data_IF_800027132068
#
_entry.id   IF_800027132068
#
_cell.length_a   1.000
_cell.length_b   1.000
_cell.length_c   1.000
_cell.angle_alpha   90.00
_cell.angle_beta   90.00
_cell.angle_gamma   90.00
#
_symmetry.space_group_name_H-M   'P 1'
#
loop_
_entity.id
_entity.type
_entity.pdbx_description
1 polymer ?
#
# COMPACT_ATOMS: atom_id res chain seq x y z
N UNK A 1 -28.03 -15.78 -53.08
CA UNK A 1 -28.57 -16.86 -52.30
C UNK A 1 -29.73 -15.77 -51.56
N UNK A 2 -30.65 -16.59 -51.95
CA UNK A 2 -32.23 -16.24 -51.90
C UNK A 2 -32.90 -16.79 -50.63
N UNK A 3 -33.56 -16.15 -49.82
CA UNK A 3 -34.20 -16.28 -48.59
C UNK A 3 -35.18 -17.97 -48.53
N UNK A 4 -34.82 -18.36 -47.79
CA UNK A 4 -35.44 -19.41 -47.58
C UNK A 4 -37.11 -19.42 -47.31
N UNK A 5 -37.90 -19.23 -48.21
CA UNK A 5 -39.45 -18.63 -47.91
C UNK A 5 -39.96 -20.12 -47.09
N UNK A 6 -40.50 -19.87 -45.94
CA UNK A 6 -40.84 -20.81 -45.05
C UNK A 6 -42.55 -20.74 -45.58
N UNK A 7 -43.06 -21.89 -45.89
CA UNK A 7 -44.20 -22.10 -46.02
C UNK A 7 -44.91 -23.50 -45.45
N UNK A 8 -45.69 -22.96 -44.44
CA UNK A 8 -46.12 -23.77 -44.27
C UNK A 8 -47.65 -24.68 -44.55
N UNK A 9 -47.56 -25.84 -45.09
CA UNK A 9 -48.61 -26.60 -45.65
C UNK A 9 -49.29 -27.37 -44.37
N UNK A 10 -50.47 -27.09 -44.61
CA UNK A 10 -51.77 -27.79 -43.88
C UNK A 10 -53.01 -28.68 -44.47
N UNK A 11 -52.84 -29.89 -44.46
CA UNK A 11 -54.19 -30.63 -45.36
C UNK A 11 -55.39 -30.35 -44.24
N UNK A 12 -56.30 -29.92 -45.22
CA UNK A 12 -58.21 -29.37 -44.12
C UNK A 12 -58.67 -31.22 -44.92
N UNK A 13 -59.22 -31.36 -44.16
CA UNK A 13 -60.45 -32.81 -44.22
C UNK A 13 -59.15 -33.97 -44.60
N UNK A 14 -58.44 -34.07 -43.77
CA UNK A 14 -57.17 -35.71 -44.06
C UNK A 14 -58.12 -37.27 -44.17
N UNK A 15 -59.25 -37.26 -43.76
CA UNK A 15 -59.94 -38.16 -43.91
C UNK A 15 -60.74 -38.32 -45.36
N UNK A 16 -60.81 -37.03 -46.02
CA UNK A 16 -62.01 -37.34 -47.47
C UNK A 16 -61.25 -37.99 -48.34
N UNK A 17 -61.69 -38.83 -49.13
CA UNK A 17 -61.30 -39.16 -50.69
C UNK A 17 -60.46 -37.74 -51.19
N UNK A 18 -59.38 -38.52 -51.83
CA UNK A 18 -58.16 -38.12 -52.77
C UNK A 18 -58.82 -36.60 -53.43
N UNK A 19 -59.88 -37.13 -53.91
CA UNK A 19 -60.66 -35.47 -54.99
C UNK A 19 -61.13 -34.46 -54.24
N UNK A 20 -60.84 -34.89 -52.93
CA UNK A 20 -61.53 -33.34 -51.83
C UNK A 20 -60.54 -33.20 -50.88
N UNK A 21 -59.18 -33.30 -50.78
CA UNK A 21 -58.36 -32.83 -50.24
C UNK A 21 -57.94 -31.46 -50.51
N UNK A 22 -58.38 -30.38 -49.49
CA UNK A 22 -57.65 -29.14 -49.53
C UNK A 22 -56.86 -28.62 -48.98
N UNK A 23 -55.43 -28.57 -49.22
CA UNK A 23 -54.38 -27.85 -48.74
C UNK A 23 -54.07 -26.34 -48.58
N UNK A 24 -53.36 -25.75 -47.31
CA UNK A 24 -53.66 -24.42 -47.29
C UNK A 24 -52.19 -24.84 -46.63
N UNK A 25 -51.66 -23.42 -47.79
CA UNK A 25 -50.31 -22.87 -47.91
C UNK A 25 -50.50 -21.27 -47.40
N UNK A 26 -49.79 -21.75 -46.15
CA UNK A 26 -49.21 -20.45 -45.58
C UNK A 26 -48.19 -20.06 -45.69
N UNK A 27 -47.85 -18.77 -47.07
CA UNK A 27 -46.44 -18.40 -47.30
C UNK A 27 -46.40 -17.06 -46.48
N UNK A 28 -45.30 -16.81 -45.31
CA UNK A 28 -44.56 -15.46 -45.06
C UNK A 28 -43.64 -14.78 -46.22
N UNK A 29 -44.36 -14.41 -47.17
CA UNK A 29 -43.04 -13.12 -47.83
C UNK A 29 -42.55 -11.94 -46.75
N UNK A 30 -41.04 -11.89 -46.64
CA UNK A 30 -40.84 -10.87 -45.71
C UNK A 30 -40.41 -11.68 -44.40
N UNK A 31 -40.54 -12.20 -43.74
CA UNK A 31 -40.09 -12.90 -42.72
C UNK A 31 -38.72 -11.81 -42.08
N UNK A 32 -37.50 -12.41 -43.05
CA UNK A 32 -36.35 -11.60 -42.95
C UNK A 32 -36.05 -9.78 -42.66
N UNK A 33 -37.24 -9.06 -43.24
CA UNK A 33 -37.41 -7.82 -42.88
C UNK A 33 -38.50 -7.29 -41.56
N UNK A 34 -38.85 -8.55 -41.08
CA UNK A 34 -40.00 -8.29 -39.78
C UNK A 34 -38.93 -8.71 -38.77
N UNK A 35 -38.06 -9.64 -39.16
CA UNK A 35 -37.23 -9.83 -38.00
C UNK A 35 -35.96 -8.68 -38.34
N UNK A 36 -35.79 -8.16 -39.09
CA UNK A 36 -34.38 -6.79 -38.88
C UNK A 36 -35.62 -5.94 -38.67
N UNK A 37 -36.89 -5.36 -39.12
CA UNK A 37 -37.72 -4.19 -38.08
C UNK A 37 -37.66 -4.30 -36.71
N UNK A 38 -37.92 -5.58 -36.17
CA UNK A 38 -37.69 -6.06 -34.64
C UNK A 38 -36.53 -5.42 -34.01
N UNK A 39 -35.34 -5.90 -34.51
CA UNK A 39 -33.75 -5.88 -34.18
C UNK A 39 -33.73 -4.61 -34.50
N UNK A 40 -33.80 -3.65 -35.29
CA UNK A 40 -33.89 -2.20 -34.87
C UNK A 40 -33.97 -1.16 -33.47
N UNK A 41 -34.98 -1.95 -32.99
CA UNK A 41 -35.37 -1.78 -31.19
C UNK A 41 -34.59 -2.41 -30.69
N UNK A 42 -34.58 -3.98 -30.77
CA UNK A 42 -33.73 -4.16 -29.84
C UNK A 42 -32.57 -4.41 -29.59
N UNK A 43 -31.86 -4.07 -30.76
CA UNK A 43 -29.96 -3.92 -30.25
C UNK A 43 -30.00 -2.71 -29.15
N UNK A 44 -30.35 -1.37 -29.76
CA UNK A 44 -30.63 -0.13 -29.03
C UNK A 44 -30.72 -0.19 -27.27
N UNK A 45 -31.58 -1.24 -27.35
CA UNK A 45 -32.41 -1.64 -26.02
C UNK A 45 -30.74 -2.63 -25.03
N UNK A 46 -30.79 -3.30 -25.82
CA UNK A 46 -29.90 -4.48 -25.28
C UNK A 46 -28.88 -3.19 -24.59
N UNK A 47 -28.32 -2.53 -25.78
CA UNK A 47 -26.51 -1.61 -25.59
C UNK A 47 -27.07 -0.89 -24.10
N UNK A 48 -28.22 -0.36 -24.00
CA UNK A 48 -28.58 0.80 -23.29
C UNK A 48 -28.61 -0.31 -21.86
N UNK A 49 -28.92 -1.25 -21.74
CA UNK A 49 -29.04 -2.36 -20.69
C UNK A 49 -27.72 -2.66 -20.37
N UNK A 50 -26.75 -2.89 -21.70
CA UNK A 50 -25.51 -3.46 -20.96
C UNK A 50 -24.41 -1.86 -20.06
N UNK A 51 -24.80 -0.52 -21.05
CA UNK A 51 -24.03 0.46 -20.35
C UNK A 51 -25.09 0.84 -19.34
N UNK A 52 -25.95 0.55 -18.38
CA UNK A 52 -26.70 0.73 -17.37
C UNK A 52 -26.05 -0.49 -16.11
N UNK A 53 -25.78 -1.45 -17.10
CA UNK A 53 -25.00 -2.58 -15.95
C UNK A 53 -23.87 -2.34 -15.68
N UNK A 54 -22.98 -1.80 -16.32
CA UNK A 54 -21.57 -1.37 -16.72
C UNK A 54 -21.71 -0.39 -15.16
N UNK A 55 -22.25 0.84 -15.24
CA UNK A 55 -22.30 1.77 -14.58
C UNK A 55 -22.81 1.49 -13.28
N UNK A 56 -23.74 0.74 -13.29
CA UNK A 56 -24.16 0.31 -11.84
C UNK A 56 -22.35 -0.74 -11.36
N UNK A 57 -21.76 -1.55 -11.79
CA UNK A 57 -21.06 -2.59 -11.15
C UNK A 57 -19.48 -1.16 -11.14
N UNK A 58 -19.84 -0.75 -12.04
CA UNK A 58 -18.64 0.59 -11.63
C UNK A 58 -19.21 1.34 -10.73
N UNK A 59 -20.20 1.92 -10.08
CA UNK A 59 -20.91 2.45 -8.79
C UNK A 59 -20.58 1.50 -7.61
N UNK A 60 -21.06 0.36 -7.78
CA UNK A 60 -20.56 -0.70 -6.28
C UNK A 60 -19.49 -0.95 -5.85
N UNK A 61 -18.28 -1.01 -7.08
CA UNK A 61 -17.10 -1.30 -6.87
C UNK A 61 -16.50 0.16 -6.62
N UNK A 62 -16.86 1.44 -7.00
CA UNK A 62 -16.33 2.44 -5.99
C UNK A 62 -17.06 2.80 -4.22
N UNK A 63 -18.29 2.01 -4.12
CA UNK A 63 -18.84 2.33 -2.73
C UNK A 63 -17.72 1.17 -2.07
N UNK A 64 -17.79 0.42 -2.71
CA UNK A 64 -16.42 -0.76 -1.88
C UNK A 64 -15.76 -0.20 -1.44
N UNK A 65 -15.07 0.89 -2.47
CA UNK A 65 -13.77 1.03 -2.30
C UNK A 65 -13.59 2.26 -1.88
N UNK A 66 -14.80 3.57 -1.18
CA UNK A 66 -14.93 4.33 -0.77
C UNK A 66 -14.87 3.70 0.87
N UNK A 67 -15.77 2.85 1.44
CA UNK A 67 -15.94 2.45 2.51
C UNK A 67 -14.66 1.62 3.10
N UNK A 68 -13.71 0.60 2.28
CA UNK A 68 -12.52 0.29 3.06
C UNK A 68 -11.42 1.46 3.20
N UNK A 69 -11.70 2.77 2.13
CA UNK A 69 -10.46 3.32 2.30
C UNK A 69 -11.28 4.16 4.13
N UNK A 70 -12.44 4.50 4.20
CA UNK A 70 -13.17 5.21 5.54
C UNK A 70 -12.86 4.06 6.62
N UNK A 71 -13.03 2.69 6.12
CA UNK A 71 -12.61 1.89 7.21
C UNK A 71 -11.03 2.20 7.82
N UNK A 72 -10.10 2.23 6.44
CA UNK A 72 -8.95 1.87 7.13
C UNK A 72 -8.60 3.35 7.68
N UNK A 73 -9.31 4.63 7.41
CA UNK A 73 -8.85 5.76 8.14
C UNK A 73 -9.61 5.95 9.42
N UNK A 74 -10.50 5.14 9.75
CA UNK A 74 -10.83 5.15 11.42
C UNK A 74 -10.13 4.49 11.91
N UNK A 75 -9.54 3.44 11.64
CA UNK A 75 -8.88 2.79 12.18
C UNK A 75 -7.11 3.10 12.15
N UNK A 76 -7.00 3.95 11.55
CA UNK A 76 -5.45 4.98 11.87
C UNK A 76 -5.90 6.12 12.87
N UNK A 77 -7.29 6.49 12.88
CA UNK A 77 -7.76 7.89 14.14
C UNK A 77 -7.51 6.96 14.75
N UNK A 78 -7.90 5.96 15.11
CA UNK A 78 -8.30 4.87 16.68
C UNK A 78 -6.70 4.24 17.07
N UNK A 79 -5.96 3.68 15.97
CA UNK A 79 -4.61 3.73 16.10
C UNK A 79 -3.57 4.86 16.71
N UNK A 80 -3.89 5.92 16.39
CA UNK A 80 -3.36 7.11 17.14
C UNK A 80 -3.84 8.19 17.94
N UNK A 81 -5.25 7.85 18.24
CA UNK A 81 -5.56 7.89 19.55
C UNK A 81 -4.40 7.65 20.52
N UNK A 82 -4.51 6.02 20.30
CA UNK A 82 -4.19 5.32 21.26
C UNK A 82 -2.70 5.36 21.72
N UNK A 83 -1.75 5.83 20.64
CA UNK A 83 -0.39 5.89 20.40
C UNK A 83 -0.02 7.08 21.18
N UNK A 84 -0.76 8.33 21.30
CA UNK A 84 -0.30 9.30 21.76
C UNK A 84 -1.04 9.44 23.51
N UNK A 85 -2.40 8.37 23.55
CA UNK A 85 -2.55 8.60 24.84
C UNK A 85 -1.55 8.26 25.80
N UNK A 86 -1.17 7.20 25.68
CA UNK A 86 -0.01 6.42 26.45
C UNK A 86 1.19 7.42 26.65
N UNK A 87 1.87 8.20 26.05
CA UNK A 87 3.03 8.63 26.63
C UNK A 87 2.52 10.38 26.90
N UNK A 88 1.02 10.41 26.92
CA UNK A 88 0.36 11.79 27.46
C UNK A 88 0.16 11.45 28.90
N UNK A 89 -0.44 10.29 29.18
CA UNK A 89 -0.56 9.34 30.20
C UNK A 89 0.80 9.41 31.14
N UNK A 90 1.90 8.58 30.56
CA UNK A 90 3.14 8.76 31.22
C UNK A 90 3.32 9.93 31.44
N UNK A 91 3.29 10.76 30.71
CA UNK A 91 3.88 12.54 31.49
C UNK A 91 3.14 12.61 32.43
N UNK A 92 1.89 12.26 32.34
CA UNK A 92 0.48 12.91 33.16
C UNK A 92 0.94 12.84 34.66
N UNK A 93 1.17 10.94 35.04
CA UNK A 93 1.65 10.22 36.00
C UNK A 93 3.16 10.98 36.67
N UNK A 94 3.61 10.99 35.79
CA UNK A 94 5.26 11.73 36.29
C UNK A 94 5.55 13.12 36.36
N UNK A 95 4.55 13.91 35.84
CA UNK A 95 4.27 14.98 36.40
C UNK A 95 3.57 15.41 37.93
N UNK A 96 2.44 14.17 37.96
CA UNK A 96 1.72 14.06 39.09
C UNK A 96 2.88 13.57 40.43
N UNK A 97 3.74 12.42 40.09
CA UNK A 97 4.82 12.52 41.15
C UNK A 97 5.76 13.15 41.70
N UNK A 98 6.26 14.66 40.65
CA UNK A 98 7.10 15.48 41.14
C UNK A 98 6.14 16.56 41.83
N UNK A 99 5.03 16.25 41.75
CA UNK A 99 4.11 16.87 43.33
C UNK A 99 4.06 16.26 44.54
N UNK A 100 4.77 15.08 44.87
CA UNK A 100 5.07 14.15 45.98
C UNK A 100 6.26 15.30 46.57
N UNK A 101 6.19 15.45 47.95
CA UNK A 101 7.28 16.25 49.05
C UNK A 101 7.91 15.14 49.32
N UNK A 102 7.85 13.94 48.77
CA UNK A 102 9.18 12.48 49.20
C UNK A 102 10.13 12.42 47.54
N UNK A 103 9.52 13.04 46.84
CA UNK A 103 10.07 13.17 45.78
C UNK A 103 11.20 14.63 45.68
N UNK A 104 10.90 15.84 45.81
CA UNK A 104 11.47 16.84 46.44
C UNK A 104 12.42 16.62 47.18
N UNK A 105 12.40 15.63 47.59
CA UNK A 105 14.14 15.71 48.58
C UNK A 105 14.86 14.76 48.51
N UNK A 106 14.32 13.95 47.18
CA UNK A 106 15.64 12.97 46.28
C UNK A 106 15.89 13.36 45.05
N UNK A 107 17.01 14.63 45.11
CA UNK A 107 17.73 15.20 43.49
C UNK A 107 17.75 13.95 42.14
N UNK A 108 17.83 12.82 42.53
CA UNK A 108 18.11 11.12 41.73
C UNK A 108 16.78 10.97 41.43
N UNK A 109 15.55 11.35 42.02
CA UNK A 109 14.52 10.76 41.97
C UNK A 109 14.03 12.01 40.89
N UNK A 110 13.58 13.18 41.03
CA UNK A 110 13.88 14.27 40.72
C UNK A 110 14.03 14.40 38.90
N UNK A 111 15.47 14.02 39.46
CA UNK A 111 16.49 13.84 37.96
C UNK A 111 15.61 12.72 36.81
N UNK A 112 15.33 11.24 37.35
CA UNK A 112 14.78 10.70 36.78
C UNK A 112 13.38 10.51 36.24
N UNK A 113 12.71 11.38 37.53
CA UNK A 113 10.88 11.60 36.45
C UNK A 113 10.82 12.69 35.80
N UNK A 114 11.78 13.87 35.90
CA UNK A 114 12.20 15.00 34.71
C UNK A 114 12.90 14.33 33.59
N UNK A 115 13.88 13.09 33.69
CA UNK A 115 14.49 12.63 32.24
C UNK A 115 13.08 11.97 31.80
N UNK A 116 11.97 10.71 32.23
CA UNK A 116 10.79 10.12 31.40
C UNK A 116 9.76 11.11 31.18
N UNK A 117 9.70 12.41 31.42
CA UNK A 117 8.70 13.75 31.13
C UNK A 117 9.44 14.33 29.71
N UNK A 118 10.77 14.05 29.99
CA UNK A 118 11.72 14.52 28.58
C UNK A 118 11.23 13.51 27.53
N UNK A 119 11.75 12.52 27.61
CA UNK A 119 12.10 11.59 26.28
C UNK A 119 10.41 10.84 25.86
N UNK A 120 9.65 11.14 26.96
CA UNK A 120 8.26 11.00 26.30
C UNK A 120 7.83 12.14 25.73
N UNK A 121 8.11 12.90 25.79
CA UNK A 121 8.18 14.57 25.37
C UNK A 121 8.72 14.87 23.75
N UNK A 122 9.88 13.99 23.61
CA UNK A 122 10.53 14.22 22.75
C UNK A 122 10.14 12.70 21.51
N UNK A 123 9.56 11.70 22.50
CA UNK A 123 8.54 10.42 21.35
C UNK A 123 7.60 10.98 21.03
N UNK A 124 6.76 11.30 21.70
CA UNK A 124 5.77 12.77 20.74
C UNK A 124 5.59 13.75 19.80
N UNK A 125 6.69 14.34 20.17
CA UNK A 125 6.87 15.44 19.30
C UNK A 125 7.31 14.43 17.86
N UNK A 126 8.00 13.48 17.61
CA UNK A 126 8.66 12.38 16.54
C UNK A 126 7.33 12.06 16.20
N UNK A 127 6.35 11.81 16.81
CA UNK A 127 5.37 11.19 16.18
C UNK A 127 4.34 11.98 15.59
N UNK A 128 3.71 13.76 16.18
CA UNK A 128 3.56 14.41 15.68
C UNK A 128 3.93 14.73 13.92
N UNK A 129 5.56 15.03 13.96
CA UNK A 129 6.07 15.02 12.89
C UNK A 129 5.82 14.23 11.66
N UNK A 130 5.91 13.00 12.26
CA UNK A 130 5.63 11.67 11.00
C UNK A 130 4.10 11.65 10.75
N UNK A 131 3.34 12.27 11.38
CA UNK A 131 2.25 12.52 10.85
C UNK A 131 2.01 13.95 10.00
N UNK A 132 2.39 14.65 10.58
CA UNK A 132 2.34 16.25 9.95
C UNK A 132 3.44 15.87 8.59
N UNK A 133 4.17 15.38 8.12
CA UNK A 133 4.92 14.90 7.04
C UNK A 133 3.76 14.21 6.49
N UNK A 134 3.65 13.52 6.09
CA UNK A 134 2.51 12.59 5.48
C UNK A 134 1.06 13.56 4.81
N UNK A 135 1.03 14.68 6.16
CA UNK A 135 -0.36 15.30 5.37
C UNK A 135 0.11 16.36 4.66
N UNK A 136 1.48 17.19 4.89
CA UNK A 136 2.08 18.06 4.13
C UNK A 136 2.24 17.05 2.51
N UNK A 137 2.27 15.86 2.56
CA UNK A 137 2.78 15.29 0.84
C UNK A 137 1.36 15.00 0.61
N UNK A 138 0.14 15.40 0.65
CA UNK A 138 -1.09 15.45 0.32
C UNK A 138 -1.74 16.42 -0.52
N UNK A 139 -1.59 17.73 0.62
CA UNK A 139 -1.83 18.74 -0.01
C UNK A 139 -0.87 19.68 -1.55
N UNK A 140 0.38 18.96 -1.17
CA UNK A 140 1.29 19.22 -2.16
C UNK A 140 1.73 18.80 -3.29
N UNK A 141 0.84 18.44 -4.52
CA UNK A 141 1.29 17.82 -6.17
C UNK A 141 2.71 18.35 -6.20
N UNK A 142 3.43 18.78 -5.62
CA UNK A 142 5.61 18.61 -5.94
C UNK A 142 5.42 18.98 -4.33
N UNK A 143 5.74 18.66 -3.56
CA UNK A 143 6.86 19.21 -2.53
C UNK A 143 8.12 19.73 -2.59
N UNK A 144 8.26 20.88 -2.55
CA UNK A 144 9.49 21.61 -3.37
C UNK A 144 11.11 20.47 -2.11
N UNK A 145 10.49 19.67 -3.08
CA UNK A 145 11.97 18.79 -3.01
C UNK A 145 13.31 19.20 -3.35
N UNK A 146 14.42 20.09 -2.10
CA UNK A 146 15.49 20.74 -2.25
C UNK A 146 16.28 19.46 -3.00
N UNK A 147 16.45 19.44 -4.44
CA UNK A 147 16.89 17.76 -5.06
C UNK A 147 18.58 18.18 -5.26
N UNK A 148 19.72 17.53 -4.79
CA UNK A 148 20.89 17.88 -5.32
C UNK A 148 21.67 16.30 -5.50
N UNK A 149 22.78 16.82 -6.01
CA UNK A 149 23.62 15.10 -6.20
C UNK A 149 24.24 14.78 -4.94
N UNK A 150 23.50 13.36 -4.66
CA UNK A 150 24.51 12.84 -3.26
C UNK A 150 24.69 11.38 -3.90
N UNK A 151 25.59 11.10 -2.93
CA UNK A 151 26.70 9.94 -3.54
C UNK A 151 25.62 8.65 -2.83
N UNK A 152 24.94 7.71 -3.45
CA UNK A 152 23.77 6.89 -2.20
C UNK A 152 24.58 5.78 -1.74
N UNK A 153 26.14 5.17 -2.15
CA UNK A 153 26.75 4.61 -0.79
C UNK A 153 27.16 5.05 0.44
N UNK A 154 27.99 6.54 0.26
CA UNK A 154 27.74 7.23 1.27
C UNK A 154 27.02 7.49 2.10
N UNK A 155 26.03 7.96 1.72
CA UNK A 155 24.51 8.14 2.39
C UNK A 155 24.01 6.45 3.27
N UNK A 156 23.79 5.74 2.30
CA UNK A 156 23.52 4.51 2.80
C UNK A 156 24.58 4.27 4.20
N UNK A 157 25.62 4.15 3.87
CA UNK A 157 26.89 3.79 4.75
C UNK A 157 26.94 4.21 6.48
N UNK A 158 26.48 6.16 5.83
CA UNK A 158 26.37 6.89 7.32
C UNK A 158 25.11 6.55 8.49
N UNK A 159 23.70 6.18 7.58
CA UNK A 159 22.70 5.39 7.90
C UNK A 159 23.10 4.32 8.28
N UNK A 160 23.56 3.41 8.04
CA UNK A 160 23.93 1.91 8.73
C UNK A 160 24.51 2.11 9.83
N UNK A 161 25.78 3.01 9.51
CA UNK A 161 26.71 3.20 10.60
C UNK A 161 25.46 3.66 12.13
N UNK A 162 24.89 4.75 11.74
CA UNK A 162 23.94 5.14 13.37
C UNK A 162 22.71 4.38 13.31
N UNK A 163 22.33 3.51 12.40
CA UNK A 163 21.36 2.45 12.87
C UNK A 163 22.11 0.92 13.70
N UNK A 164 23.40 0.83 13.55
CA UNK A 164 23.79 -0.41 14.15
C UNK A 164 23.94 -0.29 15.20
N UNK A 165 23.93 0.50 15.91
CA UNK A 165 23.69 0.37 17.33
C UNK A 165 21.97 -0.27 18.20
N UNK A 166 20.84 0.70 17.18
CA UNK A 166 19.46 0.51 17.67
C UNK A 166 19.45 -1.39 17.07
N UNK A 167 20.02 -1.79 15.54
CA UNK A 167 20.37 -3.69 15.76
C UNK A 167 21.30 -4.51 16.84
N UNK A 168 22.04 -3.97 16.95
CA UNK A 168 22.83 -4.64 18.36
C UNK A 168 21.56 -4.84 19.54
N UNK A 169 21.56 -3.32 19.58
CA UNK A 169 20.37 -3.49 21.31
C UNK A 169 19.72 -4.28 21.23
N UNK A 170 18.94 -4.57 19.99
CA UNK A 170 17.81 -5.48 19.22
C UNK A 170 18.14 -7.16 19.47
N UNK A 171 19.35 -7.33 19.55
CA UNK A 171 19.73 -8.59 19.64
C UNK A 171 20.02 -8.93 18.04
N UNK A 172 20.84 -8.60 17.35
CA UNK A 172 20.37 -8.65 15.89
C UNK A 172 22.11 -8.09 15.05
N UNK A 173 22.39 -7.82 13.82
CA UNK A 173 22.97 -7.71 12.75
C UNK A 173 22.75 -6.90 11.79
N UNK A 174 23.62 -5.99 11.48
CA UNK A 174 23.40 -5.01 10.17
C UNK A 174 24.71 -5.09 9.24
N UNK A 175 24.75 -6.15 8.24
CA UNK A 175 25.30 -6.06 6.70
C UNK A 175 25.32 -5.02 6.00
N UNK A 176 25.92 -4.55 5.24
CA UNK A 176 26.25 -3.55 3.94
C UNK A 176 27.53 -4.20 3.41
N UNK A 177 26.65 -4.35 1.81
CA UNK A 177 27.14 -4.87 0.46
C UNK A 177 27.20 -3.71 -0.48
N UNK A 178 28.22 -2.61 -0.51
CA UNK A 178 27.38 -1.54 -1.47
C UNK A 178 28.51 -1.45 -2.70
N UNK A 179 28.20 -2.38 -3.71
CA UNK A 179 28.69 -2.31 -5.12
C UNK A 179 27.69 -1.79 -5.94
N UNK A 180 27.18 -0.55 -5.99
CA UNK A 180 26.93 -0.02 -7.04
C UNK A 180 28.17 1.26 -7.50
N UNK A 181 28.70 0.75 -8.54
CA UNK A 181 29.67 1.46 -9.29
C UNK A 181 29.43 3.23 -9.54
N UNK A 182 28.35 3.38 -10.73
CA UNK A 182 27.43 4.72 -10.38
C UNK A 182 26.56 4.23 -9.63
N UNK A 183 26.91 5.54 -8.49
CA UNK A 183 25.99 5.70 -7.21
C UNK A 183 25.31 6.78 -7.04
N UNK A 184 25.73 7.94 -7.86
CA UNK A 184 25.18 9.15 -7.84
C UNK A 184 23.82 9.87 -8.46
N UNK A 185 22.68 10.29 -7.58
CA UNK A 185 21.69 10.61 -7.78
C UNK A 185 21.09 11.67 -7.51
N UNK A 186 20.07 12.49 -8.31
CA UNK A 186 19.57 13.37 -8.27
C UNK A 186 18.37 13.50 -7.34
N UNK A 187 18.52 13.77 -5.61
CA UNK A 187 17.90 13.67 -4.49
C UNK A 187 17.78 14.43 -3.72
N UNK A 188 16.63 14.56 -3.42
CA UNK A 188 16.52 15.07 -1.55
C UNK A 188 17.18 14.34 -0.24
N UNK A 189 18.35 14.57 0.28
CA UNK A 189 18.99 14.04 1.13
C UNK A 189 18.00 13.62 2.03
N UNK A 190 17.19 14.50 3.18
CA UNK A 190 16.93 14.67 4.13
C UNK A 190 15.79 13.46 3.87
N UNK A 191 15.46 13.76 2.75
CA UNK A 191 13.70 12.52 2.48
C UNK A 191 14.46 11.31 2.21
N UNK A 192 15.18 11.05 1.71
CA UNK A 192 15.73 10.08 1.22
C UNK A 192 16.66 9.00 2.39
N UNK A 193 17.13 9.70 3.04
CA UNK A 193 18.02 9.85 4.51
C UNK A 193 16.74 8.98 5.08
N UNK A 194 15.52 9.76 5.22
CA UNK A 194 14.01 9.28 6.03
C UNK A 194 13.73 8.05 5.17
N UNK A 195 13.99 7.50 4.40
CA UNK A 195 13.56 6.67 3.69
C UNK A 195 14.10 5.30 3.85
N UNK A 196 15.64 5.61 4.17
CA UNK A 196 16.35 4.02 4.36
C UNK A 196 15.94 3.93 5.61
N UNK A 197 15.83 5.05 6.45
CA UNK A 197 15.09 4.79 8.03
C UNK A 197 14.26 3.97 8.47
N UNK A 198 12.72 4.38 7.64
CA UNK A 198 11.61 3.57 7.58
C UNK A 198 11.82 2.33 7.08
N UNK A 199 13.05 1.93 6.08
CA UNK A 199 12.47 0.84 6.04
C UNK A 199 13.67 -0.34 7.09
N UNK A 200 14.73 0.16 7.30
CA UNK A 200 15.84 -0.47 8.78
C UNK A 200 14.51 -0.32 9.68
N UNK A 201 13.99 0.53 10.77
CA UNK A 201 13.29 0.72 11.56
C UNK A 201 11.81 -0.56 11.25
N UNK A 202 11.42 -0.81 10.25
CA UNK A 202 10.49 -1.42 9.54
C UNK A 202 11.08 -3.01 10.35
N UNK A 203 11.95 -3.44 9.54
CA UNK A 203 12.74 -4.57 9.44
C UNK A 203 13.08 -4.71 11.20
N UNK A 204 13.39 -4.23 12.08
CA UNK A 204 13.98 -4.55 13.75
C UNK A 204 12.36 -4.29 14.00
N UNK A 205 11.30 -3.41 13.28
CA UNK A 205 9.88 -3.71 14.17
C UNK A 205 8.61 -5.06 13.77
N UNK A 206 9.39 -5.69 12.68
CA UNK A 206 8.87 -6.77 12.66
C UNK A 206 9.75 -7.95 12.06
N UNK A 207 10.70 -7.89 13.37
CA UNK A 207 11.44 -9.11 13.61
C UNK A 207 10.67 -10.30 13.93
N UNK A 208 11.33 -11.22 13.79
CA UNK A 208 10.40 -12.70 14.25
C UNK A 208 11.48 -13.16 15.54
N UNK A 209 10.53 -12.75 17.01
CA UNK A 209 10.78 -12.98 18.05
C UNK A 209 12.01 -14.33 18.34
N UNK A 210 11.42 -15.33 17.57
CA UNK A 210 12.56 -16.49 17.30
C UNK A 210 14.09 -16.87 17.09
N UNK A 211 13.99 -15.65 16.20
CA UNK A 211 15.49 -15.72 15.51
C UNK A 211 16.06 -14.47 16.00
N UNK A 212 17.63 -14.58 16.04
CA UNK A 212 17.94 -13.33 15.74
C UNK A 212 17.85 -12.73 14.54
N UNK A 213 18.14 -11.37 14.74
CA UNK A 213 17.76 -10.68 13.52
C UNK A 213 18.85 -10.13 12.66
N UNK A 214 18.40 -10.51 11.79
CA UNK A 214 19.74 -10.08 10.45
C UNK A 214 19.24 -9.56 9.18
N UNK A 215 19.80 -7.79 9.18
CA UNK A 215 19.89 -7.03 8.50
C UNK A 215 21.07 -6.96 7.03
N UNK A 216 20.11 -6.80 6.02
CA UNK A 216 21.38 -6.51 4.77
C UNK A 216 20.96 -5.40 3.97
N UNK A 217 21.85 -4.71 4.07
CA UNK A 217 21.51 -3.43 2.65
C UNK A 217 22.70 -3.40 1.57
N UNK A 218 22.41 -4.15 0.38
CA UNK A 218 22.80 -4.07 -0.67
C UNK A 218 22.69 -3.19 -1.46
N UNK A 219 23.99 -2.79 -2.57
CA UNK A 219 23.38 -1.81 -3.90
C UNK A 219 24.27 -2.14 -5.11
N UNK A 220 23.91 -1.87 -5.90
CA UNK A 220 23.93 -2.62 -7.68
C UNK A 220 23.55 -1.67 -8.71
N UNK A 221 24.53 -1.61 -9.72
CA UNK A 221 23.73 -1.26 -10.88
C UNK A 221 23.07 -2.09 -12.09
N UNK A 222 21.77 -1.94 -12.39
CA UNK A 222 21.12 -2.35 -13.32
C UNK A 222 20.80 -1.66 -14.46
N UNK A 223 21.35 -1.74 -15.28
CA UNK A 223 21.32 -0.99 -16.80
C UNK A 223 21.39 0.37 -16.36
N UNK A 224 20.61 1.27 -16.83
CA UNK A 224 20.38 3.08 -16.73
C UNK A 224 20.18 3.25 -15.13
N UNK A 225 20.36 2.16 -14.07
CA UNK A 225 19.58 2.61 -12.58
C UNK A 225 20.80 2.02 -11.49
N UNK A 226 20.32 2.75 -10.09
CA UNK A 226 21.01 2.16 -9.20
C UNK A 226 20.10 1.18 -8.34
N UNK A 227 19.96 0.27 -8.21
CA UNK A 227 19.32 -0.35 -6.96
C UNK A 227 19.88 -0.51 -6.06
N UNK A 228 19.01 -0.57 -5.05
CA UNK A 228 18.65 -1.13 -3.33
C UNK A 228 18.03 -1.86 -3.20
N UNK A 229 18.57 -2.86 -2.19
CA UNK A 229 17.86 -3.94 -1.33
C UNK A 229 18.21 -3.68 0.06
N UNK A 230 17.02 -3.68 0.91
CA UNK A 230 17.13 -3.70 2.28
C UNK A 230 16.37 -4.81 2.41
N UNK A 231 16.91 -6.05 3.26
CA UNK A 231 16.76 -7.48 3.45
C UNK A 231 16.83 -7.53 5.21
N UNK A 232 15.69 -8.27 5.73
CA UNK A 232 15.28 -8.79 6.85
C UNK A 232 14.93 -10.51 6.77
N UNK A 233 15.41 -10.79 7.97
CA UNK A 233 14.85 -12.39 8.34
C UNK A 233 13.52 -12.56 9.01
N UNK A 234 12.97 -11.34 9.55
CA UNK A 234 11.58 -11.31 10.27
C UNK A 234 10.59 -12.09 10.00
N UNK A 235 9.37 -11.89 10.40
CA UNK A 235 8.02 -12.65 10.16
C UNK A 235 7.75 -12.74 8.68
N UNK A 236 8.00 -12.01 7.88
CA UNK A 236 7.24 -11.79 6.12
C UNK A 236 6.29 -11.01 6.38
N UNK A 237 6.07 -11.40 4.73
CA UNK A 237 4.90 -10.61 4.75
C UNK A 237 3.92 -11.45 3.74
N UNK A 238 2.69 -11.96 3.72
CA UNK A 238 2.02 -12.74 3.08
C UNK A 238 1.42 -11.76 1.39
N UNK A 239 1.38 -12.88 0.46
CA UNK A 239 1.47 -12.36 -0.81
C UNK A 239 -0.17 -11.09 -0.89
N UNK A 240 -1.11 -11.95 -0.34
CA UNK A 240 -2.32 -10.98 -0.69
C UNK A 240 -1.88 -9.49 -0.31
N UNK A 241 -0.79 -9.11 1.03
CA UNK A 241 -0.56 -7.73 1.47
C UNK A 241 0.38 -7.12 1.15
N UNK A 242 1.35 -7.68 -0.07
CA UNK A 242 2.33 -7.40 -0.50
C UNK A 242 2.49 -6.10 -1.64
N UNK A 243 0.99 -6.07 -1.97
CA UNK A 243 0.51 -4.87 -3.09
C UNK A 243 0.02 -3.82 -2.33
N UNK A 244 -0.76 -4.18 -0.85
CA UNK A 244 -1.35 -3.24 -0.20
C UNK A 244 -0.23 -2.65 0.88
N UNK A 245 0.76 -2.71 0.71
CA UNK A 245 1.45 -2.51 2.54
C UNK A 245 2.30 -1.04 1.94
N UNK A 246 2.39 -0.25 0.60
CA UNK A 246 2.37 0.76 0.35
C UNK A 246 1.14 1.66 -0.21
N UNK A 247 0.20 0.91 0.40
CA UNK A 247 -0.88 2.15 0.77
C UNK A 247 -1.06 2.46 2.03
N UNK A 248 -1.58 4.28 2.07
CA UNK A 248 -2.08 4.91 3.18
C UNK A 248 -2.34 4.26 4.05
N UNK A 249 -1.83 4.22 5.14
CA UNK A 249 -2.97 3.87 6.73
C UNK A 249 -2.82 2.25 6.77
N UNK A 250 -2.25 1.38 5.82
CA UNK A 250 -2.32 0.06 5.31
C UNK A 250 -1.53 -0.93 6.73
N UNK A 251 -2.27 -1.62 7.07
CA UNK A 251 -1.62 -2.61 8.37
C UNK A 251 -1.70 -3.86 7.84
N UNK A 252 -0.64 -4.92 7.83
CA UNK A 252 -0.62 -5.97 8.06
C UNK A 252 -1.74 -6.60 9.43
N UNK A 253 -3.01 -7.39 9.07
CA UNK A 253 -3.58 -7.51 10.80
C UNK A 253 -2.62 -9.17 10.95
N UNK A 254 -2.18 -8.67 11.79
CA UNK A 254 -1.12 -10.16 12.67
C UNK A 254 -1.90 -11.07 13.48
N UNK A 255 -3.20 -10.75 13.68
CA UNK A 255 -4.40 -11.46 14.99
C UNK A 255 -3.69 -10.60 16.19
N UNK A 256 -3.50 -11.75 16.71
CA UNK A 256 -4.24 -10.70 18.11
C UNK A 256 -2.18 -10.32 18.58
N UNK A 257 -1.68 -9.87 17.75
CA UNK A 257 -0.70 -8.90 18.07
C UNK A 257 -0.57 -7.37 17.71
N UNK A 258 -1.55 -7.01 18.35
CA UNK A 258 -1.51 -5.20 18.77
C UNK A 258 -0.74 -4.57 18.86
N UNK A 259 0.75 -5.24 19.51
CA UNK A 259 2.17 -4.95 20.14
C UNK A 259 2.81 -4.25 18.75
N UNK A 260 2.91 -4.43 17.70
CA UNK A 260 3.85 -3.28 16.70
C UNK A 260 3.28 -1.92 16.92
N UNK A 261 3.78 -1.18 17.47
CA UNK A 261 3.23 0.14 16.84
C UNK A 261 3.69 0.81 15.85
N UNK A 262 2.75 1.71 15.17
CA UNK A 262 3.02 2.54 14.08
C UNK A 262 1.65 2.60 13.34
N UNK A 263 1.44 4.07 12.66
CA UNK A 263 0.56 4.42 11.85
C UNK A 263 -0.41 4.06 11.12
N UNK A 264 1.23 3.11 10.08
CA UNK A 264 0.98 2.38 8.65
C UNK A 264 0.91 3.53 7.69
N UNK A 265 2.10 4.85 7.95
CA UNK A 265 2.20 5.85 6.79
C UNK A 265 3.66 5.46 6.42
N UNK A 266 4.82 4.72 7.24
CA UNK A 266 6.34 4.81 6.82
C UNK A 266 6.73 4.06 5.61
N UNK A 267 5.79 2.91 4.94
CA UNK A 267 5.68 2.62 3.44
C UNK A 267 5.16 3.31 2.10
N UNK A 268 3.99 3.84 2.51
CA UNK A 268 3.36 4.68 1.84
C UNK A 268 4.20 5.97 1.79
N UNK A 269 4.89 6.55 2.87
CA UNK A 269 5.99 7.89 2.41
C UNK A 269 7.23 7.52 1.66
N UNK A 270 7.78 6.29 2.00
CA UNK A 270 9.01 5.33 1.66
C UNK A 270 8.55 5.69 -0.62
N UNK A 271 7.32 4.67 -0.56
CA UNK A 271 6.51 4.68 -2.19
C UNK A 271 6.43 6.60 -3.10
N UNK A 272 5.64 7.20 -1.67
CA UNK A 272 5.38 8.33 -2.39
C UNK A 272 7.17 9.17 -2.67
N UNK A 273 8.46 8.93 -1.58
CA UNK A 273 9.69 10.09 -1.83
C UNK A 273 10.04 9.12 -3.35
N UNK A 274 10.44 7.57 -3.72
CA UNK A 274 10.86 7.31 -4.52
C UNK A 274 10.24 7.39 -5.63
N UNK A 275 8.55 7.40 -5.89
CA UNK A 275 8.29 7.76 -7.09
C UNK A 275 7.92 9.53 -7.74
N UNK A 276 8.46 9.98 -6.41
CA UNK A 276 8.61 11.82 -6.98
C UNK A 276 10.17 11.91 -7.56
N UNK A 277 11.36 11.35 -6.52
CA UNK A 277 12.42 10.60 -7.77
C UNK A 277 12.43 10.08 -9.11
N UNK A 278 11.34 9.79 -9.33
CA UNK A 278 11.47 8.90 -10.60
C UNK A 278 11.89 7.42 -10.74
N UNK A 279 11.94 7.27 -9.33
CA UNK A 279 12.21 5.56 -9.07
C UNK A 279 10.72 4.77 -8.99
N UNK A 280 11.33 3.34 -8.32
CA UNK A 280 10.38 2.54 -8.18
C UNK A 280 10.75 1.48 -7.03
N UNK A 281 10.07 1.24 -6.18
CA UNK A 281 9.68 0.46 -4.97
C UNK A 281 9.12 -0.82 -4.92
N UNK A 282 9.56 -2.15 -4.83
CA UNK A 282 8.62 -3.42 -4.29
C UNK A 282 9.07 -3.98 -3.34
N UNK A 283 8.29 -5.13 -2.78
CA UNK A 283 8.57 -6.14 -1.71
C UNK A 283 8.82 -7.43 -2.22
N UNK A 284 9.80 -8.47 -1.97
CA UNK A 284 9.94 -9.74 -2.05
C UNK A 284 9.68 -10.35 -0.70
N UNK A 285 8.27 -11.13 -0.76
CA UNK A 285 8.57 -11.94 0.69
C UNK A 285 7.75 -13.17 0.65
N UNK A 286 8.46 -13.93 1.93
CA UNK A 286 7.82 -15.26 2.15
C UNK A 286 7.66 -14.89 3.45
N UNK A 287 6.05 -15.32 3.98
CA UNK A 287 5.60 -15.44 5.25
C UNK A 287 6.54 -16.15 5.78
N UNK A 288 7.25 -15.90 7.55
CA UNK A 288 8.05 -17.00 8.21
C UNK A 288 9.07 -16.79 7.70
N UNK A 289 9.78 -16.24 6.31
CA UNK A 289 10.66 -15.73 5.84
C UNK A 289 11.48 -15.00 6.24
N UNK A 290 10.82 -13.59 5.98
CA UNK A 290 11.75 -12.46 6.21
C UNK A 290 10.91 -11.47 5.46
N UNK A 291 11.43 -9.75 4.52
CA UNK A 291 11.21 -9.35 3.42
C UNK A 291 12.71 -8.96 2.99
N UNK A 292 12.54 -8.50 1.55
CA UNK A 292 13.36 -7.68 1.00
C UNK A 292 12.43 -6.97 0.22
N UNK A 293 13.07 -5.41 0.71
CA UNK A 293 12.51 -4.05 -0.35
C UNK A 293 14.14 -4.05 -1.44
N UNK A 294 12.90 -3.64 -2.71
CA UNK A 294 13.83 -3.27 -3.46
C UNK A 294 13.45 -1.95 -4.53
N UNK A 295 14.28 -1.23 -4.45
CA UNK A 295 14.21 0.44 -4.92
C UNK A 295 15.51 0.48 -5.64
N UNK A 296 14.45 0.93 -7.06
CA UNK A 296 15.37 1.05 -8.67
C UNK A 296 15.11 2.88 -8.90
N UNK A 297 16.69 3.62 -9.06
CA UNK A 297 16.79 4.93 -9.10
C UNK A 297 16.99 5.09 -10.43
N UNK A 298 17.41 6.24 -11.55
CA UNK A 298 18.06 6.31 -11.90
C UNK A 298 19.19 7.11 -11.54
N UNK A 299 20.27 6.59 -12.10
CA UNK A 299 21.65 7.55 -11.23
C UNK A 299 21.88 8.68 -12.35
N UNK A 300 22.65 9.58 -12.64
CA UNK A 300 23.59 10.53 -13.12
C UNK A 300 24.98 9.84 -13.42
N UNK A 301 25.25 9.47 -14.45
CA UNK A 301 26.76 9.51 -14.80
C UNK A 301 27.67 10.33 -14.84
N UNK A 302 28.58 10.15 -14.03
CA UNK A 302 29.83 10.90 -13.53
C UNK A 302 30.86 11.36 -14.85
#
# INVERSE_FOLDING_TARGET
PEGEEMTYKQVIYPNNPPAQMAVINIHFPEMNKYLFASAKFMIPAIIFTLILLIIFIFTICLVFRQKRLTEIKNDFINNMTHEFKTPISTISLAAQMLNDPAVGKSDAMFKHISGIINDETKRLRFQVEKVLQMSMFDRQKAATFKRKEIRLNELIADVATTFRLKVESSGGTLETDLQAEEDTIFADEMHFTNVIFNLLDNAVKYKDPEKELRLKVSTWNEGQKVAIAIQDNGIGIKKEDLKKIFEKFYRVHTGNRHDVKGFGLGLAYVKNVITNHKGNIHAESDFGKGTKFIITLPYIKS
#
